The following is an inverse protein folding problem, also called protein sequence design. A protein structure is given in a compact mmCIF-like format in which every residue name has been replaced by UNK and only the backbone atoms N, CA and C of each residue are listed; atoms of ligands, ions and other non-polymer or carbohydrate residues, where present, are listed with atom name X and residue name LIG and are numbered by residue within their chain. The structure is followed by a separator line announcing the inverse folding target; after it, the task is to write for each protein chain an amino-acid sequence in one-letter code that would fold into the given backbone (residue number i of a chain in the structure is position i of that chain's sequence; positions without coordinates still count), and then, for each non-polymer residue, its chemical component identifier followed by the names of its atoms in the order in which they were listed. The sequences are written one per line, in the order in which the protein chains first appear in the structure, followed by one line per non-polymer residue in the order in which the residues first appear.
data_IF_271952410087
#
_entry.id   IF_271952410087
#
_cell.length_a   1.000
_cell.length_b   1.000
_cell.length_c   1.000
_cell.angle_alpha   90.00
_cell.angle_beta   90.00
_cell.angle_gamma   90.00
#
_symmetry.space_group_name_H-M   'P 1'
#
loop_
_entity.id
_entity.type
_entity.pdbx_description
1 polymer ?
#
# COMPACT_ATOMS: atom_id res chain seq x y z
N UNK A 1 17.01 -6.74 -11.86
CA UNK A 1 16.54 -7.39 -10.58
C UNK A 1 15.22 -7.87 -10.32
N UNK A 2 14.65 -9.19 -10.72
CA UNK A 2 13.26 -9.46 -10.23
C UNK A 2 12.68 -8.92 -9.05
N UNK A 3 11.44 -8.52 -9.14
CA UNK A 3 10.84 -8.88 -7.08
C UNK A 3 9.51 -9.14 -7.60
N UNK A 4 9.22 -9.90 -6.36
CA UNK A 4 8.41 -11.05 -6.52
C UNK A 4 7.42 -10.36 -5.46
N UNK A 5 5.90 -10.02 -5.47
CA UNK A 5 4.66 -9.99 -5.09
C UNK A 5 4.99 -10.77 -3.72
N UNK A 6 4.99 -9.95 -2.67
CA UNK A 6 4.55 -10.86 -0.98
C UNK A 6 4.31 -9.56 -0.20
N UNK A 7 3.02 -9.86 0.21
CA UNK A 7 2.37 -8.93 1.19
C UNK A 7 2.71 -8.95 2.83
N UNK A 8 3.91 -9.20 2.92
CA UNK A 8 4.90 -9.06 4.29
C UNK A 8 5.13 -10.82 4.28
N UNK A 9 6.45 -10.67 4.43
CA UNK A 9 6.91 -12.38 4.98
C UNK A 9 6.32 -12.32 6.04
N UNK A 10 5.71 -13.79 6.67
CA UNK A 10 5.21 -14.21 7.87
C UNK A 10 4.08 -13.53 8.13
N UNK A 11 3.47 -12.65 7.27
CA UNK A 11 1.61 -12.09 7.65
C UNK A 11 1.41 -13.50 7.51
N UNK A 12 0.07 -13.30 8.03
CA UNK A 12 -1.13 -14.07 7.51
C UNK A 12 -1.92 -12.52 6.94
N UNK A 13 -2.61 -13.17 5.69
CA UNK A 13 -3.58 -12.07 5.28
C UNK A 13 -4.69 -13.27 4.19
N UNK A 14 -6.20 -13.05 5.15
CA UNK A 14 -6.66 -14.07 5.18
C UNK A 14 -7.51 -14.12 3.26
N UNK A 15 -7.38 -12.95 2.69
CA UNK A 15 -7.49 -12.84 1.03
C UNK A 15 -6.39 -12.72 0.46
N UNK A 16 -5.87 -13.33 -0.63
CA UNK A 16 -5.33 -13.21 -1.48
C UNK A 16 -5.12 -12.77 -1.91
N UNK A 17 -3.53 -12.04 -1.73
CA UNK A 17 -3.04 -10.38 -2.64
C UNK A 17 -2.79 -10.99 -3.66
N UNK A 18 -2.93 -10.39 -4.92
CA UNK A 18 -2.84 -10.19 -6.58
C UNK A 18 -1.14 -9.40 -6.23
N UNK A 19 -0.62 -10.52 -6.38
CA UNK A 19 1.41 -10.40 -6.52
C UNK A 19 1.71 -10.83 -7.78
N UNK A 20 2.45 -9.80 -8.55
CA UNK A 20 3.13 -10.42 -10.34
C UNK A 20 4.92 -9.97 -10.23
N UNK A 21 5.81 -10.87 -10.33
CA UNK A 21 6.90 -10.35 -10.87
C UNK A 21 7.15 -9.59 -11.69
N UNK A 22 8.31 -8.29 -11.10
CA UNK A 22 8.29 -7.68 -12.25
C UNK A 22 9.86 -7.59 -12.29
N UNK A 23 10.49 -7.20 -13.55
CA UNK A 23 11.99 -6.89 -13.92
C UNK A 23 12.21 -5.55 -13.70
N UNK A 24 13.32 -4.96 -13.09
CA UNK A 24 14.27 -4.06 -12.85
C UNK A 24 15.53 -3.95 -12.80
N UNK A 25 15.85 -3.14 -13.58
CA UNK A 25 17.27 -2.69 -13.32
C UNK A 25 18.09 -2.50 -12.04
N UNK A 26 19.36 -3.50 -11.63
CA UNK A 26 20.03 -3.05 -10.61
C UNK A 26 20.40 -1.68 -9.96
N UNK A 27 20.30 -0.90 -10.82
CA UNK A 27 20.70 0.53 -10.38
C UNK A 27 19.42 1.07 -10.15
N UNK A 28 18.38 0.97 -10.39
CA UNK A 28 17.19 1.20 -10.05
C UNK A 28 16.76 1.69 -8.51
N UNK A 29 17.05 0.10 -7.97
CA UNK A 29 17.22 0.26 -6.51
C UNK A 29 18.40 1.02 -5.55
N UNK A 30 19.36 1.09 -6.38
CA UNK A 30 20.44 2.07 -6.05
C UNK A 30 19.99 4.06 -6.09
N UNK A 31 19.04 4.26 -6.95
CA UNK A 31 18.54 5.17 -7.07
C UNK A 31 17.22 5.61 -6.48
N UNK A 32 16.61 4.70 -5.71
CA UNK A 32 15.59 4.36 -4.74
C UNK A 32 15.93 4.38 -2.96
N UNK A 33 17.47 4.08 -2.94
CA UNK A 33 18.29 4.06 -1.83
C UNK A 33 17.32 2.68 -0.92
N UNK A 34 16.78 1.64 -1.60
CA UNK A 34 16.29 0.19 -1.31
C UNK A 34 17.07 -0.82 -1.82
N UNK A 35 17.27 -1.62 -0.61
CA UNK A 35 17.83 -2.98 -1.52
C UNK A 35 16.31 -3.55 -2.23
N UNK A 36 16.58 -4.05 -2.96
CA UNK A 36 15.71 -5.12 -3.99
C UNK A 36 14.74 -6.09 -2.88
N UNK A 37 15.66 -6.65 -1.80
CA UNK A 37 15.31 -7.72 -1.00
C UNK A 37 14.41 -6.88 0.04
N UNK A 38 14.22 -5.50 0.32
CA UNK A 38 13.36 -5.09 0.81
C UNK A 38 11.88 -4.48 0.17
N UNK A 39 11.94 -5.19 -1.35
CA UNK A 39 10.77 -4.68 -1.62
C UNK A 39 10.13 -5.53 -2.05
N UNK A 40 8.82 -5.48 -2.89
CA UNK A 40 7.61 -6.41 -3.54
C UNK A 40 6.26 -5.56 -4.54
N UNK A 41 6.03 -6.22 -5.07
CA UNK A 41 4.91 -6.14 -6.28
C UNK A 41 3.48 -6.28 -5.95
N UNK A 42 2.42 -5.28 -5.75
CA UNK A 42 0.92 -6.09 -5.87
C UNK A 42 0.43 -5.35 -6.88
N UNK A 43 -0.49 -5.86 -7.39
CA UNK A 43 -1.81 -5.12 -8.07
C UNK A 43 -2.70 -4.03 -7.98
N UNK A 44 -3.14 -3.03 -8.41
CA UNK A 44 -4.17 -1.98 -8.41
C UNK A 44 -5.47 -2.28 -8.46
N UNK A 45 -6.77 -2.93 -7.44
CA UNK A 45 -7.69 -3.17 -7.76
C UNK A 45 -8.59 -1.59 -7.60
N UNK A 46 -9.04 -2.05 -8.48
CA UNK A 46 -10.66 -0.73 -8.37
C UNK A 46 -10.16 0.98 -8.46
N UNK A 47 -10.69 1.73 -8.67
CA UNK A 47 -10.79 3.06 -8.80
C UNK A 47 -10.41 3.98 -7.76
N UNK A 48 -10.43 3.99 -6.20
CA UNK A 48 -10.24 4.84 -5.02
C UNK A 48 -9.15 5.52 -5.47
N UNK A 49 -7.53 5.02 -6.16
CA UNK A 49 -6.79 5.77 -5.45
C UNK A 49 -6.31 6.26 -6.90
N UNK A 50 -7.46 6.52 -8.43
CA UNK A 50 -6.92 7.16 -9.36
C UNK A 50 -6.99 8.75 -9.14
N UNK A 51 -6.81 9.54 -9.84
CA UNK A 51 -5.70 9.33 -11.04
C UNK A 51 -4.14 8.69 -10.22
N UNK A 52 -3.63 8.74 -9.42
CA UNK A 52 -2.38 8.61 -8.50
C UNK A 52 -1.98 7.00 -9.32
N UNK A 53 -2.95 6.03 -8.44
CA UNK A 53 -2.79 4.67 -9.12
C UNK A 53 -3.74 4.58 -9.92
N UNK A 54 -3.49 3.60 -10.97
CA UNK A 54 -4.91 3.04 -12.18
C UNK A 54 -5.01 1.91 -11.76
N UNK A 55 -6.39 1.44 -12.04
CA UNK A 55 -6.62 0.30 -11.83
C UNK A 55 -5.84 -0.65 -13.25
N UNK A 56 -5.31 -1.88 -12.02
CA UNK A 56 -4.64 -3.02 -12.94
C UNK A 56 -3.39 -2.78 -12.96
N UNK A 57 -3.21 -1.73 -12.77
CA UNK A 57 -1.39 -1.19 -12.30
C UNK A 57 -0.58 -2.09 -11.67
N UNK A 58 0.66 -2.14 -11.38
CA UNK A 58 1.00 -2.22 -10.48
C UNK A 58 1.90 -1.15 -10.12
N UNK A 59 2.19 -1.65 -8.11
CA UNK A 59 2.78 -0.61 -6.79
C UNK A 59 4.10 -1.46 -6.70
N UNK A 60 5.31 -0.66 -6.84
CA UNK A 60 6.51 -1.49 -6.19
C UNK A 60 6.39 -0.76 -4.75
N UNK A 61 6.52 -1.79 -3.98
CA UNK A 61 6.78 -1.38 -2.12
C UNK A 61 7.86 -1.53 -1.72
N UNK A 62 8.15 -0.45 -0.88
CA UNK A 62 9.04 -0.91 0.57
C UNK A 62 8.48 -1.64 1.77
N UNK A 63 8.99 -2.60 1.47
CA UNK A 63 8.18 -3.26 3.06
C UNK A 63 8.64 -2.16 3.88
N UNK A 64 7.51 -2.05 5.27
CA UNK A 64 7.87 -1.43 6.27
C UNK A 64 6.56 -1.39 6.69
N UNK A 65 6.61 -1.61 8.27
CA UNK A 65 6.07 -2.52 9.38
C UNK A 65 5.34 -1.07 10.64
N UNK A 66 5.18 -0.20 9.65
CA UNK A 66 4.83 1.05 10.61
C UNK A 66 4.82 2.34 9.68
N UNK A 67 3.82 3.44 10.75
CA UNK A 67 3.75 4.37 9.99
C UNK A 67 5.30 5.64 10.35
N UNK A 68 5.52 6.04 9.24
CA UNK A 68 6.83 7.06 8.83
C UNK A 68 6.17 8.54 9.08
N UNK A 69 5.69 8.48 7.65
CA UNK A 69 4.79 9.74 7.61
C UNK A 69 4.32 9.38 6.41
N UNK A 70 3.80 10.99 6.49
CA UNK A 70 1.55 10.70 5.59
C UNK A 70 2.14 10.32 3.68
N UNK A 71 1.97 9.45 3.75
CA UNK A 71 2.39 9.05 2.15
C UNK A 71 0.79 7.70 1.87
N UNK A 72 1.17 7.07 0.82
CA UNK A 72 0.82 5.93 0.44
C UNK A 72 1.36 4.60 0.75
N UNK A 73 0.45 3.80 1.97
CA UNK A 73 0.76 2.66 2.34
C UNK A 73 -0.53 1.53 2.32
N UNK A 74 0.18 0.36 1.63
CA UNK A 74 -0.49 -0.98 2.03
C UNK A 74 -0.43 -1.75 3.11
N UNK A 75 -1.95 -1.76 3.73
CA UNK A 75 -2.46 -2.24 5.20
C UNK A 75 -3.15 -3.57 4.91
N UNK A 76 -3.09 -3.40 6.15
CA UNK A 76 -4.83 -4.45 6.42
C UNK A 76 -5.52 -3.79 7.26
N UNK A 77 -6.97 -3.74 7.59
CA UNK A 77 -7.63 -3.25 8.39
C UNK A 77 -8.65 -4.62 8.61
N UNK A 78 -8.31 -4.87 9.77
CA UNK A 78 -9.18 -6.29 10.16
C UNK A 78 -8.88 -7.21 9.21
N UNK A 79 -9.53 -7.72 8.40
CA UNK A 79 -8.97 -9.11 7.12
C UNK A 79 -9.07 -8.08 6.12
N UNK A 80 -9.42 -6.78 5.45
CA UNK A 80 -9.13 -6.02 4.49
C UNK A 80 -7.95 -5.77 4.18
N UNK A 81 -7.51 -6.00 2.97
CA UNK A 81 -6.07 -5.43 2.72
C UNK A 81 -5.88 -4.41 1.80
N UNK A 82 -5.85 -3.41 1.69
CA UNK A 82 -6.36 -2.35 1.51
C UNK A 82 -5.03 -1.21 0.65
N UNK A 83 -5.43 -0.11 0.15
CA UNK A 83 -3.84 0.80 -0.83
C UNK A 83 -4.97 1.82 -0.54
N UNK A 84 -4.24 2.90 0.18
CA UNK A 84 -4.60 4.17 0.70
C UNK A 84 -3.60 5.36 1.36
N UNK A 85 -3.93 6.23 0.59
CA UNK A 85 -3.38 7.50 1.55
C UNK A 85 -3.77 7.29 3.30
N UNK A 86 -2.63 7.41 3.91
CA UNK A 86 -2.50 7.36 5.04
C UNK A 86 -2.06 8.63 5.61
N UNK A 87 -2.93 9.38 6.96
CA UNK A 87 -2.28 10.41 6.90
C UNK A 87 -2.57 10.58 8.99
N UNK A 88 -1.78 10.37 9.82
CA UNK A 88 -1.51 10.17 11.46
C UNK A 88 -2.16 11.87 11.89
N UNK A 89 -3.07 11.70 12.71
CA UNK A 89 -3.17 13.05 13.18
C UNK A 89 -3.29 13.47 14.53
N UNK A 90 -3.15 11.85 15.53
CA UNK A 90 -3.10 12.07 16.73
C UNK A 90 -2.49 10.08 17.24
N UNK A 91 -1.69 10.06 18.36
CA UNK A 91 -0.75 8.63 18.26
C UNK A 91 -1.53 7.56 17.66
N UNK A 92 -2.80 7.60 17.82
CA UNK A 92 -3.77 6.47 17.60
C UNK A 92 -5.23 6.21 16.45
N UNK A 93 -5.18 7.88 16.07
CA UNK A 93 -5.35 8.54 14.83
C UNK A 93 -5.50 8.49 13.43
N UNK A 94 -5.72 7.94 12.58
CA UNK A 94 -5.49 7.72 11.30
C UNK A 94 -6.92 8.64 10.52
N UNK A 95 -6.23 9.41 9.49
CA UNK A 95 -7.09 9.61 8.62
C UNK A 95 -6.78 8.49 7.10
N UNK A 96 -8.17 7.92 7.06
CA UNK A 96 -7.54 7.05 5.35
C UNK A 96 -8.45 7.31 4.03
N UNK A 97 -7.44 7.86 3.37
CA UNK A 97 -7.32 8.78 1.77
C UNK A 97 -7.60 8.42 0.78
N UNK A 98 -8.70 8.38 0.07
CA UNK A 98 -8.56 8.31 -1.42
C UNK A 98 -8.58 9.03 -1.95
N UNK A 99 -7.65 8.79 -3.01
CA UNK A 99 -6.95 9.75 -4.12
C UNK A 99 -8.05 10.26 -4.66
N UNK A 100 -8.74 9.34 -5.18
CA UNK A 100 -10.05 9.86 -5.86
C UNK A 100 -10.62 10.56 -5.61
N UNK A 101 -10.98 11.94 -6.37
CA UNK A 101 -11.81 13.06 -5.98
C UNK A 101 -13.55 13.30 -5.66
N UNK A 102 -13.59 11.90 -6.68
CA UNK A 102 -15.27 11.37 -5.76
C UNK A 102 -15.20 11.14 -4.27
N UNK A 103 -15.82 12.35 -3.62
CA UNK A 103 -16.41 11.58 -1.98
C UNK A 103 -17.35 11.13 -1.66
N UNK A 104 -18.32 11.38 -2.84
CA UNK A 104 -19.58 10.69 -2.57
C UNK A 104 -19.18 9.04 -2.82
N UNK A 105 -18.52 8.40 -3.20
CA UNK A 105 -17.76 6.80 -3.75
C UNK A 105 -16.95 6.72 -2.58
N UNK A 106 -15.78 7.49 -2.69
CA UNK A 106 -14.68 7.33 -1.49
C UNK A 106 -14.58 8.28 -0.49
N UNK A 107 -15.39 8.57 0.47
CA UNK A 107 -15.03 9.70 1.57
C UNK A 107 -13.65 9.14 2.22
N UNK A 108 -13.58 10.20 3.17
CA UNK A 108 -12.26 10.37 3.85
C UNK A 108 -12.75 9.41 5.04
N UNK A 109 -12.15 9.01 5.38
CA UNK A 109 -12.43 7.92 6.84
C UNK A 109 -11.55 7.77 8.17
N UNK A 110 -12.06 7.73 9.06
CA UNK A 110 -11.38 8.09 10.45
C UNK A 110 -10.90 6.90 11.72
N UNK A 111 -10.16 6.36 11.28
CA UNK A 111 -9.50 5.16 12.01
C UNK A 111 -9.41 5.11 13.22
N UNK A 112 -9.60 4.76 14.65
CA UNK A 112 -9.36 5.19 15.73
C UNK A 112 -8.52 4.04 16.08
N UNK A 113 -6.79 3.52 16.38
CA UNK A 113 -6.54 2.21 16.83
C UNK A 113 -6.86 1.86 17.94
N UNK A 114 -7.12 2.78 18.93
CA UNK A 114 -7.83 2.08 20.56
C UNK A 114 -8.88 1.38 20.46
N UNK A 115 -9.70 1.87 19.26
CA UNK A 115 -10.93 1.18 19.06
C UNK A 115 -11.14 -0.32 18.68
N UNK A 116 -10.03 -0.87 17.83
CA UNK A 116 -9.32 -2.05 17.53
C UNK A 116 -8.84 -2.59 18.07
N UNK A 117 -9.36 -3.79 17.98
CA UNK A 117 -8.42 -5.32 18.45
C UNK A 117 -6.51 -4.86 17.98
N UNK A 118 -6.46 -5.59 18.92
CA UNK A 118 -4.41 -5.24 18.74
C UNK A 118 -3.99 -5.94 17.21
N UNK A 119 -4.31 -6.97 16.88
CA UNK A 119 -4.09 -7.30 15.58
C UNK A 119 -5.29 -7.07 14.35
N UNK A 120 -5.94 -5.90 14.36
CA UNK A 120 -6.77 -5.54 13.47
C UNK A 120 -6.19 -4.21 12.41
N UNK A 121 -4.93 -3.93 13.01
CA UNK A 121 -4.49 -3.09 11.78
C UNK A 121 -2.63 -3.59 11.44
N UNK A 122 -2.73 -3.09 10.31
CA UNK A 122 -1.17 -3.83 10.29
C UNK A 122 -0.66 -3.11 9.01
N UNK A 123 0.14 -2.57 8.98
CA UNK A 123 1.23 -2.00 7.66
C UNK A 123 1.87 -2.62 6.98
N UNK A 124 1.79 -3.02 6.31
CA UNK A 124 3.14 -3.97 4.84
C UNK A 124 3.99 -2.81 4.41
N UNK A 125 3.42 -2.40 3.44
CA UNK A 125 4.45 -1.09 2.92
C UNK A 125 4.35 0.31 2.65
N UNK A 126 5.35 0.75 2.19
CA UNK A 126 5.16 1.99 1.89
C UNK A 126 5.34 2.29 0.39
N UNK A 127 4.77 3.35 -0.49
CA UNK A 127 5.04 3.57 -1.72
C UNK A 127 6.27 3.90 -1.67
N UNK A 128 6.80 2.82 -3.45
CA UNK A 128 8.09 3.72 -4.21
C UNK A 128 7.79 4.06 -5.54
N UNK A 129 7.20 3.62 -6.67
CA UNK A 129 6.94 3.15 -7.56
C UNK A 129 5.80 2.91 -8.19
N UNK A 130 4.95 2.96 -9.12
CA UNK A 130 3.45 2.13 -9.86
C UNK A 130 3.96 2.44 -11.65
N UNK A 131 3.19 1.81 -11.86
CA UNK A 131 3.26 1.56 -13.58
C UNK A 131 1.53 1.19 -14.24
N UNK A 132 0.76 2.32 -14.69
CA UNK A 132 -0.19 1.30 -15.10
C UNK A 132 -0.68 1.92 -16.64
N UNK A 133 -1.72 1.41 -17.75
CA UNK A 133 -2.07 2.12 -18.82
C UNK A 133 -3.16 2.72 -19.05
N UNK A 134 -3.46 3.96 -19.02
CA UNK A 134 -4.59 4.52 -18.80
C UNK A 134 -5.25 3.88 -19.91
N UNK A 135 -6.38 4.10 -19.85
CA UNK A 135 -7.51 3.90 -21.36
C UNK A 135 -7.92 4.86 -21.47
#
# INVERSE_FOLDING_TARGET
VNVFGSAGNGYQVNEPVDTEAMWFRASFFDYLGVPPSHCFCTRVRGDSMHPTLIDRGTVLWKMQNGYTREGIYLFRQVDELRIKRLQRTSRSVYRIISDNSNKDIYPVETLDLAELGEYDFEIYGFYLWDCGMKK
#
